data_IF_488416268044
#
_entry.id   IF_488416268044
#
_cell.length_a   1.000
_cell.length_b   1.000
_cell.length_c   1.000
_cell.angle_alpha   90.00
_cell.angle_beta   90.00
_cell.angle_gamma   90.00
#
_symmetry.space_group_name_H-M   'P 1'
#
loop_
_entity.id
_entity.type
_entity.pdbx_description
1 polymer ?
#
# COMPACT_ATOMS: atom_id res chain seq x y z
N UNK A 1 15.82 -7.24 34.58
CA UNK A 1 15.24 -8.58 35.82
C UNK A 1 14.01 -8.86 35.04
N UNK A 2 13.70 -10.06 35.47
CA UNK A 2 12.63 -10.78 34.97
C UNK A 2 11.39 -10.43 36.25
N UNK A 3 10.39 -10.50 35.89
CA UNK A 3 8.54 -10.48 36.40
C UNK A 3 8.11 -11.56 37.01
N UNK A 4 8.05 -12.20 38.22
CA UNK A 4 7.06 -13.43 38.24
C UNK A 4 6.06 -14.02 38.05
N UNK A 5 5.32 -12.56 37.91
CA UNK A 5 4.18 -11.89 37.22
C UNK A 5 3.84 -10.75 36.42
N UNK A 6 3.35 -10.84 34.94
CA UNK A 6 3.04 -9.65 34.26
C UNK A 6 1.82 -9.14 34.89
N UNK A 7 1.54 -7.95 35.17
CA UNK A 7 -0.03 -7.63 35.39
C UNK A 7 -0.12 -5.85 35.19
N UNK A 8 -1.21 -6.00 34.05
CA UNK A 8 -1.65 -4.24 34.02
C UNK A 8 -2.58 -3.79 35.05
N UNK A 9 -1.92 -2.91 35.71
CA UNK A 9 -3.51 -2.01 36.49
C UNK A 9 -3.85 -1.18 35.84
N UNK A 10 -3.84 -1.01 34.55
CA UNK A 10 -4.20 0.66 33.87
C UNK A 10 -4.64 -0.10 32.64
N UNK A 11 -5.02 0.68 32.31
CA UNK A 11 -6.15 0.57 30.64
C UNK A 11 -4.64 1.18 29.48
N UNK A 12 -4.65 0.56 28.63
CA UNK A 12 -3.66 0.70 27.48
C UNK A 12 -4.44 0.31 26.36
N UNK A 13 -4.41 1.74 25.53
CA UNK A 13 -5.03 1.98 24.18
C UNK A 13 -3.95 1.63 23.31
N UNK A 14 -3.97 0.43 22.20
CA UNK A 14 -2.89 0.19 21.22
C UNK A 14 -3.14 1.57 20.35
N UNK A 15 -2.35 2.38 19.85
CA UNK A 15 -1.92 2.99 18.59
C UNK A 15 -2.62 2.58 17.38
N UNK A 16 -2.93 3.17 16.26
CA UNK A 16 -3.18 3.27 15.05
C UNK A 16 -2.41 2.28 14.49
N UNK A 17 -2.68 1.54 13.34
CA UNK A 17 -1.64 0.37 12.36
C UNK A 17 -1.29 1.49 11.28
N UNK A 18 -0.30 2.04 10.77
CA UNK A 18 0.12 2.83 10.14
C UNK A 18 0.72 2.05 9.04
N UNK A 19 0.98 1.26 9.06
CA UNK A 19 0.78 0.16 7.38
C UNK A 19 -0.49 -0.19 6.56
N UNK A 20 -1.54 -0.12 7.84
CA UNK A 20 -2.55 -0.23 7.20
C UNK A 20 -3.44 1.47 7.02
N UNK A 21 -2.97 2.60 7.51
CA UNK A 21 -3.06 4.16 7.41
C UNK A 21 -2.75 3.74 6.07
N UNK A 22 -1.37 4.07 5.61
CA UNK A 22 -0.61 4.30 4.38
C UNK A 22 -0.57 3.24 3.06
N UNK A 23 -1.23 2.17 3.48
CA UNK A 23 -1.70 1.58 2.38
C UNK A 23 -3.36 2.13 2.07
N UNK A 24 -3.67 2.42 2.77
CA UNK A 24 -5.74 3.69 2.37
C UNK A 24 -4.90 4.45 1.71
N UNK A 25 -3.99 5.79 2.19
CA UNK A 25 -3.54 6.60 1.44
C UNK A 25 -2.97 6.12 -0.05
N UNK A 26 -1.91 5.07 0.40
CA UNK A 26 -1.69 4.88 -1.47
C UNK A 26 -2.99 4.13 -2.45
N UNK A 27 -3.73 3.65 -2.08
CA UNK A 27 -5.58 3.27 -2.42
C UNK A 27 -5.90 4.53 -2.99
N UNK A 28 -6.15 5.62 -2.04
CA UNK A 28 -6.64 6.59 -2.45
C UNK A 28 -6.07 7.45 -3.40
N UNK A 29 -4.73 7.74 -3.33
CA UNK A 29 -4.31 8.49 -4.10
C UNK A 29 -4.07 7.84 -5.91
N UNK A 30 -4.38 6.29 -5.79
CA UNK A 30 -3.98 5.55 -7.18
C UNK A 30 -5.93 5.54 -7.75
N UNK A 31 -6.84 5.64 -6.87
CA UNK A 31 -7.81 5.47 -7.43
C UNK A 31 -9.17 6.48 -6.98
N UNK A 32 -8.83 7.02 -5.82
CA UNK A 32 -9.70 7.85 -4.72
C UNK A 32 -10.16 9.01 -5.85
N UNK A 33 -11.42 9.82 -5.10
CA UNK A 33 -12.06 10.54 -6.00
C UNK A 33 -12.29 11.64 -4.30
N UNK A 34 -10.95 11.98 -3.78
CA UNK A 34 -11.61 12.95 -2.59
C UNK A 34 -11.51 11.40 -0.90
N UNK A 35 -10.78 11.03 -0.48
CA UNK A 35 -10.73 10.06 0.52
C UNK A 35 -10.09 10.59 1.98
N UNK A 36 -10.44 10.68 2.78
CA UNK A 36 -10.30 10.88 4.26
C UNK A 36 -10.13 9.61 4.89
N UNK A 37 -8.62 9.49 5.32
CA UNK A 37 -8.56 8.31 6.15
C UNK A 37 -8.15 9.20 7.98
N UNK A 38 -8.92 8.17 9.01
CA UNK A 38 -9.20 9.00 10.30
C UNK A 38 -8.30 7.80 11.25
N UNK A 39 -8.51 8.52 12.36
CA UNK A 39 -7.48 7.53 13.27
C UNK A 39 -6.01 7.29 13.13
N UNK A 40 -5.63 8.04 12.68
CA UNK A 40 -3.95 8.53 12.04
C UNK A 40 -3.07 8.73 13.22
N UNK A 41 -1.87 8.83 13.31
CA UNK A 41 -1.01 9.86 14.26
C UNK A 41 -0.07 10.01 12.69
N UNK A 42 -0.02 10.92 12.05
CA UNK A 42 0.82 11.75 11.00
C UNK A 42 2.17 11.48 11.49
N UNK A 43 2.93 12.03 12.28
CA UNK A 43 4.33 11.70 12.53
C UNK A 43 4.89 10.75 12.58
N UNK A 44 3.72 9.27 12.43
CA UNK A 44 4.52 8.37 12.18
C UNK A 44 4.63 7.15 10.75
N UNK A 45 3.66 8.44 10.01
CA UNK A 45 3.34 8.86 8.62
C UNK A 45 4.36 9.01 7.72
N UNK A 46 5.12 10.24 8.16
CA UNK A 46 6.01 11.55 8.20
C UNK A 46 6.97 11.27 6.41
N UNK A 47 7.96 9.87 6.24
CA UNK A 47 8.76 9.64 5.73
C UNK A 47 8.10 8.93 4.34
N UNK A 48 6.61 8.58 4.28
CA UNK A 48 5.56 8.36 3.44
C UNK A 48 5.17 9.21 3.06
N UNK A 49 4.15 10.41 3.64
CA UNK A 49 4.08 11.08 3.00
C UNK A 49 4.75 12.43 2.51
N UNK A 50 5.85 12.67 3.06
CA UNK A 50 6.80 12.92 2.46
C UNK A 50 7.07 12.43 1.11
N UNK A 51 7.11 11.20 0.87
CA UNK A 51 7.23 10.58 -0.61
C UNK A 51 6.29 10.21 -1.92
N UNK A 52 4.87 10.87 -1.00
CA UNK A 52 3.56 11.06 -1.65
C UNK A 52 3.61 12.32 -2.48
N UNK A 53 4.20 13.28 -1.26
CA UNK A 53 3.80 14.73 -2.02
C UNK A 53 5.34 15.29 -2.85
N UNK A 54 6.26 14.06 -2.53
CA UNK A 54 7.56 14.42 -3.62
C UNK A 54 6.80 13.87 -5.13
N UNK A 55 6.49 13.09 -4.72
CA UNK A 55 5.44 12.09 -6.16
C UNK A 55 4.27 13.63 -6.97
N UNK A 56 3.67 14.74 -6.01
CA UNK A 56 3.05 15.05 -6.52
C UNK A 56 1.76 15.22 -5.94
N UNK A 57 1.03 14.18 -4.94
CA UNK A 57 0.09 14.22 -3.99
C UNK A 57 -0.23 15.18 -2.92
N UNK A 58 -1.07 16.30 -3.13
CA UNK A 58 -1.21 17.59 -2.58
C UNK A 58 -2.34 16.41 -1.52
N UNK A 59 -1.25 16.38 -0.11
CA UNK A 59 -2.03 15.94 1.06
C UNK A 59 -2.45 16.64 2.21
N UNK A 60 -3.92 16.74 2.73
CA UNK A 60 -4.07 17.78 3.74
C UNK A 60 -4.26 17.00 5.12
N UNK A 61 -2.77 16.90 5.79
CA UNK A 61 -2.46 16.43 7.23
C UNK A 61 -3.12 17.41 8.10
N UNK A 62 -4.29 16.51 9.12
CA UNK A 62 -4.41 17.24 10.12
C UNK A 62 -3.68 16.16 11.13
N UNK A 63 -4.72 16.57 12.84
CA UNK A 63 -4.09 16.37 13.69
C UNK A 63 -4.17 14.61 13.95
N UNK A 64 -5.06 14.35 13.13
CA UNK A 64 -5.94 12.54 13.69
C UNK A 64 -6.54 11.98 12.39
N UNK A 65 -6.15 13.02 11.59
CA UNK A 65 -6.56 12.59 10.08
C UNK A 65 -5.75 13.00 8.52
N UNK A 66 -5.92 12.23 7.54
CA UNK A 66 -5.34 12.64 6.09
C UNK A 66 -6.11 12.77 5.17
N UNK A 67 -6.17 13.91 4.47
CA UNK A 67 -7.24 13.26 3.23
C UNK A 67 -6.46 14.13 2.27
N UNK A 68 -6.74 12.69 0.82
CA UNK A 68 -6.02 12.64 -0.23
C UNK A 68 -7.23 13.12 -0.72
N UNK A 69 -7.01 13.78 -1.72
CA UNK A 69 -7.75 14.61 -2.81
C UNK A 69 -7.69 13.74 -4.22
N UNK A 70 -8.43 13.95 -5.37
CA UNK A 70 -8.06 13.35 -6.64
C UNK A 70 -7.18 13.86 -7.15
N UNK A 71 -5.96 12.84 -7.40
CA UNK A 71 -4.62 12.92 -7.87
C UNK A 71 -4.60 13.10 -9.47
N UNK A 72 -3.87 13.61 -9.44
CA UNK A 72 -3.35 13.63 -11.36
C UNK A 72 -2.29 13.96 -11.24
N UNK A 73 -1.34 14.00 -12.78
CA UNK A 73 0.12 14.17 -13.15
C UNK A 73 1.61 13.63 -11.74
N UNK A 74 0.94 12.62 -11.93
CA UNK A 74 2.53 12.10 -10.93
C UNK A 74 3.55 11.60 -11.29
N UNK A 75 4.76 12.46 -10.69
CA UNK A 75 6.29 12.28 -10.86
C UNK A 75 6.91 10.96 -10.56
N UNK A 76 7.68 10.42 -11.40
CA UNK A 76 8.85 9.19 -11.11
C UNK A 76 9.20 10.06 -9.40
N UNK A 77 9.19 8.57 -8.51
CA UNK A 77 10.09 9.01 -7.44
C UNK A 77 11.21 7.30 -6.57
N UNK A 78 12.57 8.37 -5.99
CA UNK A 78 12.76 7.48 -5.55
C UNK A 78 12.90 7.14 -4.34
N UNK A 79 12.25 6.04 -3.77
CA UNK A 79 11.70 5.55 -2.64
C UNK A 79 13.25 4.37 -1.84
N UNK A 80 13.72 4.65 -0.65
CA UNK A 80 14.74 3.78 0.04
C UNK A 80 14.11 3.18 1.33
N UNK A 81 13.90 2.10 1.07
CA UNK A 81 13.14 1.63 2.66
C UNK A 81 14.51 1.71 3.99
N UNK A 82 14.14 2.05 5.30
CA UNK A 82 14.51 2.17 6.12
C UNK A 82 14.30 2.20 7.42
N UNK A 83 15.01 1.81 8.62
CA UNK A 83 14.21 1.36 10.16
C UNK A 83 13.37 2.80 9.91
N UNK A 84 12.36 2.77 10.89
CA UNK A 84 11.62 4.13 11.62
C UNK A 84 12.57 4.86 12.52
N UNK A 85 12.71 5.97 11.90
CA UNK A 85 10.96 6.70 11.08
C UNK A 85 11.48 6.91 9.65
N UNK A 86 12.20 6.44 9.16
CA UNK A 86 12.48 5.93 7.81
C UNK A 86 11.54 5.38 6.76
N UNK A 87 11.41 5.54 5.51
CA UNK A 87 9.80 4.50 4.82
C UNK A 87 9.91 3.45 5.37
N UNK A 88 8.91 2.56 5.62
CA UNK A 88 8.95 1.37 6.29
C UNK A 88 8.75 0.59 4.62
N UNK A 89 9.27 -0.75 4.82
CA UNK A 89 9.40 -2.07 4.01
C UNK A 89 7.90 -2.28 4.08
N UNK A 90 7.53 -2.22 5.09
CA UNK A 90 5.69 -2.57 5.12
C UNK A 90 4.77 -1.65 3.97
N UNK A 91 5.80 -0.46 3.84
CA UNK A 91 4.63 0.46 2.92
C UNK A 91 5.33 -0.05 1.43
N UNK A 92 6.86 -0.87 1.15
CA UNK A 92 7.50 -0.74 -0.32
C UNK A 92 6.18 -1.42 -1.32
N UNK A 93 5.92 -2.59 -0.83
CA UNK A 93 4.29 -3.28 -1.69
C UNK A 93 3.31 -2.36 -1.75
N UNK A 94 2.52 -1.90 -0.86
CA UNK A 94 1.57 -1.11 -1.08
C UNK A 94 1.27 0.03 -1.86
N UNK A 95 2.64 0.77 -1.68
CA UNK A 95 2.92 2.08 -3.12
C UNK A 95 2.90 1.93 -4.13
N UNK A 96 3.70 0.35 -4.63
CA UNK A 96 3.92 -0.03 -5.73
C UNK A 96 2.85 0.45 -7.12
N UNK A 97 1.27 0.09 -6.75
CA UNK A 97 0.34 -0.23 -8.01
C UNK A 97 0.71 1.47 -8.38
N UNK A 98 0.32 2.59 -6.74
CA UNK A 98 0.42 3.96 -6.86
C UNK A 98 1.89 4.81 -7.92
N UNK A 99 2.34 3.73 -8.01
CA UNK A 99 4.05 4.68 -8.59
C UNK A 99 3.65 3.65 -10.18
N UNK A 100 2.99 3.17 -10.65
CA UNK A 100 2.50 3.30 -11.85
C UNK A 100 2.00 4.12 -13.10
N UNK A 101 1.25 4.88 -11.95
CA UNK A 101 0.88 5.91 -12.57
C UNK A 101 2.29 7.27 -12.71
N UNK A 102 3.07 7.49 -11.99
CA UNK A 102 3.83 8.37 -12.51
C UNK A 102 4.40 8.17 -13.96
N UNK A 103 4.71 10.22 -14.68
CA UNK A 103 5.17 9.98 -15.72
C UNK A 103 6.53 9.57 -15.95
N UNK A 104 7.10 8.41 -15.76
CA UNK A 104 8.37 7.71 -15.93
C UNK A 104 8.93 7.04 -15.17
N UNK A 105 9.75 6.25 -14.89
CA UNK A 105 10.32 5.38 -14.23
C UNK A 105 10.68 5.22 -12.43
N UNK A 106 9.68 5.31 -11.37
CA UNK A 106 9.90 5.07 -10.35
C UNK A 106 10.96 3.67 -9.27
N UNK A 107 11.79 4.38 -8.73
CA UNK A 107 13.12 3.17 -8.41
C UNK A 107 12.22 3.18 -6.88
N UNK A 108 12.94 1.74 -6.10
CA UNK A 108 12.60 1.47 -4.97
C UNK A 108 14.34 0.63 -4.60
N UNK A 109 14.89 1.00 -3.27
CA UNK A 109 16.22 0.62 -3.11
C UNK A 109 15.56 -0.48 -1.82
N UNK A 110 15.48 -1.39 -2.11
CA UNK A 110 14.99 -2.07 -0.55
C UNK A 110 16.35 -2.63 -0.05
N UNK A 111 16.13 -2.43 1.33
CA UNK A 111 17.15 -2.04 2.44
C UNK A 111 17.01 -2.84 3.54
N UNK A 112 15.80 -3.35 3.59
CA UNK A 112 15.71 -3.82 4.99
C UNK A 112 15.25 -5.23 4.62
N UNK A 113 14.55 -5.78 3.35
CA UNK A 113 14.11 -6.93 3.18
C UNK A 113 14.19 -7.24 1.68
N UNK A 114 15.54 -7.10 1.05
CA UNK A 114 15.81 -7.44 -0.28
C UNK A 114 15.22 -8.46 -0.98
N UNK A 115 14.75 -9.45 -0.69
CA UNK A 115 14.25 -10.39 -1.26
C UNK A 115 12.85 -10.66 -0.89
N UNK A 116 12.04 -8.89 -0.73
CA UNK A 116 10.72 -8.74 -1.18
C UNK A 116 9.71 -8.40 -2.21
N UNK A 117 10.19 -9.22 -3.11
CA UNK A 117 10.02 -9.23 -4.35
C UNK A 117 8.81 -10.19 -4.95
N UNK A 118 8.39 -10.84 -3.89
CA UNK A 118 7.11 -11.85 -4.52
C UNK A 118 5.81 -11.34 -4.90
N UNK A 119 5.30 -10.22 -4.75
CA UNK A 119 4.04 -9.10 -5.54
C UNK A 119 4.56 -9.00 -6.92
N UNK A 120 6.25 -9.10 -7.39
CA UNK A 120 5.73 -8.47 -8.77
C UNK A 120 5.59 -9.24 -10.43
N UNK A 121 5.28 -10.52 -9.50
CA UNK A 121 5.59 -11.56 -10.84
C UNK A 121 3.90 -11.54 -10.74
N UNK A 122 3.15 -11.21 -10.36
CA UNK A 122 1.52 -11.56 -9.94
C UNK A 122 1.29 -10.33 -10.36
N UNK A 123 1.81 -8.99 -10.02
CA UNK A 123 1.41 -7.89 -10.83
C UNK A 123 1.63 -7.80 -12.14
N UNK A 124 2.90 -8.36 -12.45
CA UNK A 124 3.13 -8.33 -14.54
C UNK A 124 1.57 -9.20 -15.04
N UNK A 125 1.05 -9.97 -13.93
CA UNK A 125 0.16 -10.98 -14.35
C UNK A 125 -0.75 -9.91 -14.80
N UNK A 126 -1.02 -8.40 -14.33
CA UNK A 126 -2.08 -7.53 -13.95
C UNK A 126 -1.53 -6.39 -14.84
N UNK A 127 -0.82 -6.86 -16.02
CA UNK A 127 -0.24 -5.43 -16.65
C UNK A 127 0.58 -4.62 -16.36
N UNK A 128 1.36 -5.03 -15.24
CA UNK A 128 1.96 -3.74 -14.51
C UNK A 128 3.63 -4.17 -15.01
N UNK A 129 4.06 -2.75 -15.31
CA UNK A 129 5.85 -2.98 -15.94
C UNK A 129 6.93 -2.53 -14.69
N UNK A 130 6.45 -3.62 -13.82
CA UNK A 130 7.55 -3.70 -12.47
C UNK A 130 8.61 -4.54 -13.04
N UNK A 131 9.99 -4.38 -12.52
CA UNK A 131 11.08 -5.36 -12.77
C UNK A 131 11.82 -5.43 -11.34
N UNK A 132 12.61 -6.33 -10.94
CA UNK A 132 13.70 -6.50 -10.12
C UNK A 132 15.75 -6.74 -10.41
N UNK A 133 15.43 -5.69 -11.58
CA UNK A 133 17.32 -5.71 -12.08
C UNK A 133 18.29 -6.34 -11.17
N UNK A 134 18.28 -5.64 -10.14
CA UNK A 134 19.01 -5.93 -9.31
C UNK A 134 19.10 -6.40 -7.70
N UNK A 135 19.66 -7.11 -6.75
CA UNK A 135 19.15 -7.39 -5.48
C UNK A 135 18.57 -5.88 -4.85
N UNK A 136 17.66 -6.20 -4.62
CA UNK A 136 17.36 -4.76 -3.27
C UNK A 136 16.60 -3.77 -3.99
N UNK A 137 16.39 -3.86 -5.38
CA UNK A 137 16.37 -3.01 -6.28
C UNK A 137 15.23 -2.95 -7.11
N UNK A 138 13.94 -2.80 -7.44
CA UNK A 138 12.45 -2.71 -7.82
C UNK A 138 12.22 -1.03 -8.57
N UNK A 139 12.32 -1.25 -10.36
CA UNK A 139 11.51 -0.57 -10.78
C UNK A 139 10.49 -0.61 -11.40
N UNK A 140 10.00 0.31 -11.39
CA UNK A 140 8.36 0.66 -12.10
C UNK A 140 8.25 1.58 -12.60
N UNK A 141 8.09 1.04 -13.85
CA UNK A 141 7.43 2.19 -15.10
C UNK A 141 6.36 2.17 -15.32
N UNK A 142 5.93 4.03 -15.84
CA UNK A 142 4.54 4.12 -15.79
C UNK A 142 3.24 2.78 -17.26
N UNK A 143 2.19 2.06 -16.52
CA UNK A 143 1.39 1.24 -16.61
C UNK A 143 0.21 2.13 -17.08
N UNK A 144 -1.01 1.54 -17.58
CA UNK A 144 -1.48 2.17 -18.38
C UNK A 144 -2.56 1.50 -18.87
N UNK A 145 -2.51 -0.12 -18.59
CA UNK A 145 -2.87 -1.38 -19.40
C UNK A 145 -3.04 -2.08 -18.53
N UNK A 146 -3.69 -1.77 -17.65
CA UNK A 146 -3.99 -2.73 -16.20
C UNK A 146 -5.40 -3.59 -16.58
N UNK A 147 -5.27 -5.35 -16.46
CA UNK A 147 -6.16 -6.11 -16.90
C UNK A 147 -6.34 -6.96 -16.06
N UNK A 148 -7.58 -7.67 -15.89
CA UNK A 148 -7.97 -8.49 -14.69
C UNK A 148 -7.19 -9.57 -14.96
N UNK A 149 -7.14 -10.41 -14.08
CA UNK A 149 -6.13 -11.55 -14.34
C UNK A 149 -6.39 -12.57 -12.76
N UNK A 150 -6.17 -13.55 -12.56
CA UNK A 150 -6.19 -14.58 -11.20
C UNK A 150 -4.72 -14.26 -10.61
N UNK A 151 -4.65 -13.57 -9.81
CA UNK A 151 -3.22 -13.59 -8.48
C UNK A 151 -3.42 -14.45 -7.72
N UNK A 152 -2.32 -14.41 -6.93
CA UNK A 152 -1.64 -15.18 -5.95
C UNK A 152 -1.38 -14.07 -4.65
N UNK A 153 -1.80 -13.94 -3.43
CA UNK A 153 -1.38 -13.13 -2.28
C UNK A 153 -0.40 -14.11 -1.65
N UNK A 154 0.81 -13.64 -1.78
CA UNK A 154 1.90 -14.63 -1.30
C UNK A 154 1.85 -14.21 0.34
N UNK A 155 1.98 -13.10 0.57
CA UNK A 155 1.60 -12.37 2.07
C UNK A 155 1.09 -11.49 1.96
N UNK A 156 0.78 -10.71 3.05
CA UNK A 156 -0.32 -9.84 3.59
C UNK A 156 -0.35 -8.49 2.50
N UNK A 157 0.86 -8.08 2.76
CA UNK A 157 1.45 -6.86 1.75
C UNK A 157 1.77 -6.94 0.63
N UNK A 158 2.18 -7.78 0.49
CA UNK A 158 1.80 -8.39 -1.30
C UNK A 158 0.30 -8.26 -1.63
N UNK A 159 -0.60 -9.15 -1.24
CA UNK A 159 -1.88 -8.97 -1.14
C UNK A 159 -2.64 -7.43 -1.27
N UNK A 160 -2.17 -7.10 -0.58
CA UNK A 160 -2.76 -5.40 -0.47
C UNK A 160 -2.25 -4.87 -1.67
N UNK A 161 -1.10 -5.05 -2.23
CA UNK A 161 -0.46 -4.56 -3.31
C UNK A 161 -1.87 -4.79 -4.59
N UNK A 162 -1.84 -6.17 -4.57
CA UNK A 162 -2.72 -6.76 -5.59
C UNK A 162 -4.48 -6.86 -5.49
N UNK A 163 -4.63 -5.74 -4.15
CA UNK A 163 -5.96 -5.25 -4.04
C UNK A 163 -6.30 -4.14 -4.73
N UNK A 164 -4.88 -3.26 -4.26
CA UNK A 164 -4.95 -1.97 -5.56
C UNK A 164 -5.11 -1.86 -6.72
N UNK A 165 -4.28 -2.94 -7.50
CA UNK A 165 -3.69 -2.75 -8.67
C UNK A 165 -4.83 -3.75 -8.80
N UNK A 166 -5.91 -4.54 -8.70
CA UNK A 166 -7.23 -5.22 -9.12
C UNK A 166 -8.33 -3.93 -9.20
N UNK A 167 -7.87 -3.06 -8.38
CA UNK A 167 -8.73 -1.95 -8.78
C UNK A 167 -8.83 -0.97 -9.64
N UNK A 168 -7.59 -0.99 -9.87
CA UNK A 168 -7.11 0.14 -10.94
C UNK A 168 -7.18 -0.78 -12.49
N UNK A 169 -7.53 -1.90 -12.38
CA UNK A 169 -7.77 -2.72 -13.69
C UNK A 169 -8.89 -2.49 -14.31
N UNK A 170 -8.57 -2.81 -15.57
CA UNK A 170 -10.11 -3.25 -16.45
C UNK A 170 -10.51 -4.60 -16.57
N UNK A 171 -11.99 -5.27 -16.30
CA UNK A 171 -12.08 -6.55 -15.69
C UNK A 171 -12.37 -6.53 -14.21
N UNK A 172 -12.46 -8.37 -14.31
CA UNK A 172 -11.88 -9.00 -13.34
C UNK A 172 -10.67 -9.40 -12.82
N UNK A 173 -10.65 -8.72 -11.52
CA UNK A 173 -9.20 -9.63 -10.88
C UNK A 173 -9.69 -10.33 -9.75
N UNK A 174 -9.36 -11.35 -9.99
CA UNK A 174 -9.22 -12.73 -8.56
C UNK A 174 -8.01 -12.54 -7.88
N UNK A 175 -8.34 -12.16 -6.98
CA UNK A 175 -7.02 -12.58 -5.70
C UNK A 175 -7.19 -13.52 -4.91
N UNK A 176 -6.46 -14.73 -4.98
CA UNK A 176 -6.32 -15.92 -4.09
C UNK A 176 -5.46 -15.83 -3.17
N UNK A 177 -5.71 -16.70 -2.20
CA UNK A 177 -5.34 -16.67 -0.78
C UNK A 177 -4.97 -15.52 -0.02
N UNK A 178 -6.52 -14.69 0.01
CA UNK A 178 -6.82 -13.96 0.21
C UNK A 178 -6.87 -13.99 1.92
N UNK A 179 -6.97 -14.71 2.49
CA UNK A 179 -6.66 -14.87 3.78
C UNK A 179 -5.80 -13.97 4.35
N UNK A 180 -4.60 -13.96 3.43
CA UNK A 180 -3.31 -12.85 3.48
C UNK A 180 -3.67 -11.57 4.25
N UNK A 181 -4.65 -10.90 3.32
CA UNK A 181 -5.22 -9.46 3.26
C UNK A 181 -6.13 -9.78 4.66
N UNK A 182 -7.35 -10.59 3.98
CA UNK A 182 -8.23 -10.55 5.26
C UNK A 182 -7.32 -10.50 6.81
N UNK A 183 -6.65 -11.56 7.23
CA UNK A 183 -5.85 -11.00 8.06
C UNK A 183 -4.96 -9.96 9.03
N UNK A 184 -4.96 -9.29 8.27
CA UNK A 184 -3.80 -7.78 8.31
C UNK A 184 -4.82 -6.65 7.69
N UNK A 185 -5.70 -6.66 7.41
CA UNK A 185 -6.52 -5.60 7.05
C UNK A 185 -8.13 -5.74 7.85
N UNK A 186 -8.21 -4.72 8.86
CA UNK A 186 -9.78 -5.27 9.38
C UNK A 186 -10.50 -4.74 8.44
N UNK A 187 -11.24 -5.36 8.56
CA UNK A 187 -12.71 -5.44 7.63
C UNK A 187 -12.34 -4.25 6.06
N UNK A 188 -10.99 -4.68 5.67
CA UNK A 188 -11.02 -4.22 4.26
C UNK A 188 -12.43 -4.13 3.26
N UNK A 189 -13.02 -5.50 2.87
CA UNK A 189 -14.27 -5.89 1.81
C UNK A 189 -15.30 -4.45 2.13
N UNK A 190 -15.26 -4.16 3.80
CA UNK A 190 -16.38 -3.45 4.05
C UNK A 190 -16.08 -1.76 3.95
N UNK A 191 -15.22 -1.48 4.00
CA UNK A 191 -14.19 -0.39 3.79
C UNK A 191 -14.10 0.27 2.38
N UNK A 192 -13.58 -0.46 2.06
CA UNK A 192 -13.81 -0.16 0.27
C UNK A 192 -14.74 -0.68 -0.73
N UNK A 193 -15.75 -1.35 -0.07
CA UNK A 193 -17.27 -1.28 -0.59
C UNK A 193 -18.02 0.42 -0.15
N UNK A 194 -17.55 0.80 1.12
CA UNK A 194 -18.13 1.82 1.60
C UNK A 194 -17.60 3.03 0.66
N UNK A 195 -16.26 2.63 0.44
CA UNK A 195 -15.61 3.89 -0.99
C UNK A 195 -16.42 3.79 -2.19
N UNK A 196 -17.46 2.64 -2.71
CA UNK A 196 -17.70 2.60 -3.75
C UNK A 196 -16.82 1.72 -4.80
N UNK A 197 -15.88 1.10 -3.76
CA UNK A 197 -14.96 -0.01 -4.78
C UNK A 197 -16.28 -1.32 -5.09
N UNK A 198 -15.65 -1.75 -6.06
CA UNK A 198 -16.67 -2.76 -6.64
C UNK A 198 -15.97 -4.13 -6.01
N UNK A 199 -16.09 -4.79 -5.00
CA UNK A 199 -15.11 -5.65 -4.24
C UNK A 199 -15.48 -6.40 -3.71
N UNK A 200 -15.67 -7.94 -3.56
CA UNK A 200 -16.21 -8.72 -2.84
C UNK A 200 -15.57 -10.21 -2.80
N UNK A 201 -16.01 -10.85 -1.30
CA UNK A 201 -15.01 -12.41 -1.50
C UNK A 201 -15.74 -13.12 -2.21
N UNK A 202 -15.55 -13.95 -3.50
CA UNK A 202 -16.04 -14.99 -3.93
C UNK A 202 -16.22 -15.84 -3.42
N UNK A 203 -17.62 -16.52 -3.36
CA UNK A 203 -18.09 -18.04 -2.66
C UNK A 203 -17.37 -19.15 -3.54
N UNK A 204 -16.38 -20.19 -3.11
CA UNK A 204 -16.24 -21.70 -3.96
C UNK A 204 -17.78 -21.92 -4.48
#
# INVERSE_FOLDING_TARGET
TGVPKLESKNTHTIIPDRIEAGTYLALAAAQGDGVLVKNVIPEHLESFTAKMIEMGVELDVREDSIFVPKVENLKPIHIKTAPFPGFATDLQQPITPLLTLAEGESIISETIYPERTRHIPELQKLGVAIDNPEYGVITVANSNNFHGASVAAAEIRAGAALVTAGLMADGITEVTNAEHVLRGYDHIIHKLTMLNADIQIAED
#
